data_IF_534728125114
#
_entry.id   IF_534728125114
#
_cell.length_a   1.000
_cell.length_b   1.000
_cell.length_c   1.000
_cell.angle_alpha   90.00
_cell.angle_beta   90.00
_cell.angle_gamma   90.00
#
_symmetry.space_group_name_H-M   'P 1'
#
loop_
_entity.id
_entity.type
_entity.pdbx_description
1 polymer ?
#
# COMPACT_ATOMS: atom_id res chain seq x y z
N UNK A 1 -6.14 -7.53 20.13
CA UNK A 1 -6.25 -8.73 20.01
C UNK A 1 -7.91 -8.94 20.66
N UNK A 2 -8.79 -10.04 20.52
CA UNK A 2 -9.33 -10.21 21.14
C UNK A 2 -9.68 -11.57 21.22
N UNK A 3 -10.55 -12.70 22.25
CA UNK A 3 -10.39 -14.11 22.07
C UNK A 3 -10.82 -14.64 20.78
N UNK A 4 -11.91 -14.04 19.99
CA UNK A 4 -12.01 -14.57 18.46
C UNK A 4 -10.34 -14.86 17.80
N UNK A 5 -8.89 -14.26 17.75
CA UNK A 5 -8.46 -14.51 17.15
C UNK A 5 -7.44 -15.72 17.73
N UNK A 6 -7.70 -16.09 19.18
CA UNK A 6 -7.37 -17.49 19.63
C UNK A 6 -8.10 -18.74 19.04
N UNK A 7 -7.37 -19.93 18.16
CA UNK A 7 -8.02 -20.75 17.56
C UNK A 7 -7.00 -21.86 18.36
N UNK A 8 -7.65 -22.76 18.55
CA UNK A 8 -7.63 -24.08 19.40
C UNK A 8 -7.44 -25.02 18.07
N UNK A 9 -5.86 -25.20 18.11
CA UNK A 9 -5.29 -26.10 17.41
C UNK A 9 -5.22 -27.70 17.54
N UNK A 10 -6.31 -28.81 17.08
CA UNK A 10 -6.19 -30.13 17.46
C UNK A 10 -5.12 -31.34 16.95
N UNK A 11 -4.09 -30.34 16.28
CA UNK A 11 -2.94 -31.16 15.99
C UNK A 11 -1.82 -31.01 16.85
N UNK A 12 -1.84 -29.65 17.28
CA UNK A 12 -0.92 -29.59 17.82
C UNK A 12 -1.04 -29.33 20.14
N UNK A 13 -2.26 -29.08 19.86
CA UNK A 13 -3.33 -29.59 21.21
C UNK A 13 -2.89 -27.89 22.19
N UNK A 14 -2.36 -26.93 21.44
CA UNK A 14 -1.97 -26.02 21.79
C UNK A 14 -3.12 -24.11 21.23
N UNK A 15 -3.56 -23.67 21.98
CA UNK A 15 -3.86 -22.27 21.22
C UNK A 15 -2.98 -21.70 20.75
N UNK A 16 -3.29 -20.98 19.08
CA UNK A 16 -2.76 -20.21 18.38
C UNK A 16 -2.85 -18.89 18.29
N UNK A 17 -2.13 -18.02 18.48
CA UNK A 17 -0.30 -17.98 18.40
C UNK A 17 -0.03 -18.02 19.81
N UNK A 18 0.91 -19.08 19.93
CA UNK A 18 1.15 -19.66 21.45
C UNK A 18 1.68 -18.86 22.26
N UNK A 19 2.08 -17.82 21.83
CA UNK A 19 2.66 -16.29 22.38
C UNK A 19 1.29 -15.60 23.05
N UNK A 20 0.58 -15.50 22.54
CA UNK A 20 -0.48 -14.11 22.85
C UNK A 20 -1.56 -15.20 23.19
N UNK A 21 -1.82 -16.32 22.95
CA UNK A 21 -3.44 -17.04 23.35
C UNK A 21 -3.08 -18.39 24.16
N UNK A 22 -3.88 -18.95 24.87
CA UNK A 22 -3.50 -19.91 26.22
C UNK A 22 -5.03 -20.17 26.49
N UNK A 23 -5.35 -21.87 27.27
CA UNK A 23 -6.32 -22.29 27.27
C UNK A 23 -6.43 -21.55 28.64
N UNK A 24 -7.97 -20.74 28.78
CA UNK A 24 -8.49 -20.55 29.76
C UNK A 24 -10.04 -20.72 30.13
N UNK A 25 -10.63 -22.07 31.08
CA UNK A 25 -11.48 -22.24 31.21
C UNK A 25 -12.51 -21.30 32.17
N UNK A 26 -14.18 -21.47 31.39
CA UNK A 26 -14.80 -20.02 32.12
C UNK A 26 -15.92 -20.64 32.53
N UNK A 27 -16.79 -20.69 33.19
CA UNK A 27 -18.30 -21.26 33.43
C UNK A 27 -18.95 -21.51 31.92
N UNK A 28 -19.43 -22.64 31.44
CA UNK A 28 -19.89 -22.16 30.22
C UNK A 28 -19.50 -23.05 29.23
N UNK A 29 -17.53 -23.20 29.16
CA UNK A 29 -16.83 -23.90 28.30
C UNK A 29 -16.94 -25.21 28.23
N UNK A 30 -17.49 -25.81 26.86
CA UNK A 30 -17.84 -27.05 26.85
C UNK A 30 -16.81 -28.05 25.65
N UNK A 31 -15.67 -27.26 25.61
CA UNK A 31 -14.82 -27.31 24.46
C UNK A 31 -13.68 -26.65 24.61
N UNK A 32 -12.50 -27.00 23.91
CA UNK A 32 -11.07 -26.38 24.37
C UNK A 32 -11.24 -25.00 23.36
N UNK A 33 -11.73 -25.13 22.51
CA UNK A 33 -11.26 -24.21 21.52
C UNK A 33 -12.74 -22.49 21.96
N UNK A 34 -13.85 -23.14 22.80
CA UNK A 34 -14.37 -22.28 24.00
C UNK A 34 -13.27 -21.86 24.84
N UNK A 35 -12.55 -22.30 25.34
CA UNK A 35 -11.33 -22.08 26.41
C UNK A 35 -10.11 -21.33 25.76
N UNK A 36 -10.23 -21.45 24.71
CA UNK A 36 -8.96 -20.63 24.02
C UNK A 36 -8.84 -19.04 23.72
N UNK A 37 -8.15 -18.57 24.31
CA UNK A 37 -8.41 -17.19 24.84
C UNK A 37 -7.25 -16.34 24.74
N UNK A 38 -6.74 -14.85 24.97
CA UNK A 38 -5.32 -14.41 25.24
C UNK A 38 -5.44 -14.43 26.56
N UNK A 39 -3.96 -14.52 26.47
CA UNK A 39 -3.14 -15.26 27.91
C UNK A 39 -3.20 -13.68 28.47
N UNK A 40 -3.83 -13.77 29.27
CA UNK A 40 -3.02 -12.03 30.77
C UNK A 40 -2.24 -12.21 30.62
N UNK A 41 -1.15 -12.85 30.15
CA UNK A 41 0.50 -12.03 29.80
C UNK A 41 0.81 -11.58 28.32
N UNK A 42 -0.51 -11.99 27.95
CA UNK A 42 0.12 -11.04 25.88
C UNK A 42 0.08 -9.31 26.53
N UNK A 43 1.35 -9.54 26.56
CA UNK A 43 1.27 -8.11 26.73
C UNK A 43 0.35 -7.32 25.21
N UNK A 44 -0.92 -7.12 25.21
CA UNK A 44 -1.24 -6.95 23.70
C UNK A 44 -0.96 -5.26 23.49
N UNK A 45 0.28 -4.66 24.67
CA UNK A 45 0.96 -3.34 24.63
C UNK A 45 2.37 -3.30 23.48
N UNK A 46 2.78 -5.12 23.26
CA UNK A 46 3.88 -5.28 22.19
C UNK A 46 3.13 -5.43 20.86
N UNK A 47 1.92 -5.65 20.66
CA UNK A 47 1.36 -5.73 19.30
C UNK A 47 0.75 -4.10 18.96
N UNK A 48 0.96 -3.47 17.92
CA UNK A 48 1.14 -2.47 17.52
C UNK A 48 -0.74 -2.29 17.15
N UNK A 49 -1.27 -1.76 18.37
CA UNK A 49 -3.07 -2.00 18.27
C UNK A 49 -3.24 -0.79 17.49
N UNK A 50 -3.40 -0.69 16.18
CA UNK A 50 -4.28 0.24 14.49
C UNK A 50 -5.59 0.28 14.87
N UNK A 51 -6.17 1.08 15.37
CA UNK A 51 -7.47 1.50 14.44
C UNK A 51 -8.25 2.17 13.75
N UNK A 52 -8.23 0.87 12.02
CA UNK A 52 -8.13 1.24 11.32
C UNK A 52 -9.71 1.90 11.17
N UNK A 53 -9.78 3.08 10.38
CA UNK A 53 -11.07 3.74 9.80
C UNK A 53 -11.14 4.25 8.65
N UNK A 54 -11.37 3.27 7.59
CA UNK A 54 -12.03 3.22 6.49
C UNK A 54 -12.35 1.78 5.64
N UNK A 55 -13.36 1.89 5.24
CA UNK A 55 -14.01 0.70 4.29
C UNK A 55 -14.92 -0.57 4.88
N UNK A 56 -15.41 -0.68 4.12
CA UNK A 56 -16.50 -2.05 4.48
C UNK A 56 -16.78 -2.98 4.62
N UNK A 57 -16.16 -3.99 5.44
CA UNK A 57 -16.21 -5.30 5.69
C UNK A 57 -15.94 -5.65 7.06
N UNK A 58 -15.91 -7.14 7.56
CA UNK A 58 -16.03 -7.04 9.20
C UNK A 58 -14.84 -7.53 9.28
N UNK A 59 -13.26 -7.20 10.34
CA UNK A 59 -12.84 -7.76 11.18
C UNK A 59 -11.35 -7.55 10.88
N UNK A 60 -10.07 -7.15 11.08
CA UNK A 60 -9.84 -6.56 12.58
C UNK A 60 -9.49 -4.81 12.65
N UNK A 61 -9.42 -3.89 13.15
CA UNK A 61 -9.99 -2.54 13.27
C UNK A 61 -11.20 -2.43 12.95
N UNK A 62 -12.00 -1.63 13.47
CA UNK A 62 -13.75 -1.78 14.00
C UNK A 62 -13.72 -1.54 12.20
N UNK A 63 -14.66 -1.85 11.38
CA UNK A 63 -14.86 -1.41 10.35
C UNK A 63 -16.54 -0.65 10.70
N UNK A 64 -16.60 0.47 10.15
CA UNK A 64 -17.73 0.89 10.67
C UNK A 64 -18.43 1.29 9.02
N UNK A 65 -19.18 0.43 9.11
CA UNK A 65 -19.95 0.19 8.12
C UNK A 65 -21.17 0.74 8.14
N UNK A 66 -21.90 1.27 6.73
CA UNK A 66 -23.33 1.82 6.85
C UNK A 66 -23.31 3.50 6.87
N UNK A 67 -22.05 4.03 6.74
CA UNK A 67 -21.20 5.32 6.91
C UNK A 67 -21.82 6.09 5.26
N UNK A 68 -22.71 7.45 5.13
CA UNK A 68 -22.82 8.08 4.56
C UNK A 68 -21.19 8.25 3.31
N UNK A 69 -21.36 8.28 1.90
CA UNK A 69 -20.40 8.72 0.89
C UNK A 69 -19.80 10.29 1.18
N UNK A 70 -18.43 10.64 1.01
CA UNK A 70 -18.62 12.44 1.35
C UNK A 70 -18.81 12.68 2.29
N UNK A 71 -18.60 12.10 3.31
CA UNK A 71 -19.01 13.02 4.62
C UNK A 71 -17.82 12.79 5.66
N UNK A 72 -18.13 13.88 6.72
CA UNK A 72 -17.27 14.46 7.69
C UNK A 72 -17.96 13.41 8.90
N UNK A 73 -17.36 12.32 9.27
CA UNK A 73 -17.24 11.71 10.93
C UNK A 73 -16.13 11.99 11.42
N UNK A 74 -16.82 12.42 12.80
CA UNK A 74 -16.02 12.62 13.82
C UNK A 74 -15.70 11.11 15.45
N UNK A 75 -14.87 11.06 15.59
CA UNK A 75 -14.90 9.74 16.25
C UNK A 75 -13.79 10.16 17.75
N UNK A 76 -13.46 9.18 18.39
CA UNK A 76 -12.48 9.30 19.72
C UNK A 76 -12.03 7.39 19.78
N UNK A 77 -10.40 7.49 20.10
CA UNK A 77 -10.69 6.01 20.35
C UNK A 77 -10.48 5.81 21.97
N UNK A 78 -10.67 5.31 22.51
CA UNK A 78 -10.36 4.67 23.86
C UNK A 78 -10.60 3.61 24.13
N UNK A 79 -10.22 3.13 25.68
CA UNK A 79 -10.70 1.90 26.73
C UNK A 79 -12.17 1.78 26.88
N UNK A 80 -12.80 0.74 26.16
CA UNK A 80 -13.90 0.43 27.06
C UNK A 80 -14.49 0.50 28.03
N UNK A 81 -13.56 0.09 29.41
CA UNK A 81 -13.74 -0.14 30.51
C UNK A 81 -13.02 1.02 31.30
N UNK A 82 -11.96 1.32 30.92
CA UNK A 82 -11.90 2.62 31.40
C UNK A 82 -11.48 4.02 30.32
N UNK A 83 -12.44 5.39 30.98
CA UNK A 83 -12.24 6.59 30.61
C UNK A 83 -10.98 7.20 30.60
N UNK A 84 -10.46 6.89 31.48
CA UNK A 84 -9.02 7.78 31.50
C UNK A 84 -8.49 7.37 30.27
N UNK A 85 -8.31 6.21 29.81
CA UNK A 85 -7.37 5.98 28.35
C UNK A 85 -8.82 6.16 27.12
N UNK A 86 -8.62 7.81 26.68
CA UNK A 86 -9.79 8.49 25.73
C UNK A 86 -8.78 9.48 25.44
N UNK A 87 -8.10 9.22 23.86
CA UNK A 87 -8.27 9.57 23.21
C UNK A 87 -8.47 11.35 22.34
N UNK A 88 -7.97 12.06 22.25
CA UNK A 88 -8.74 13.75 21.39
C UNK A 88 -9.81 12.94 20.47
N UNK A 89 -10.54 14.33 19.96
CA UNK A 89 -11.12 13.88 19.05
C UNK A 89 -10.78 14.09 17.93
N UNK A 90 -11.20 13.51 17.02
CA UNK A 90 -10.24 13.09 15.40
C UNK A 90 -11.69 13.17 14.50
N UNK A 91 -11.52 13.28 13.35
CA UNK A 91 -12.58 13.04 12.31
C UNK A 91 -11.97 12.52 10.88
N UNK A 92 -12.42 12.12 10.11
CA UNK A 92 -12.11 11.91 8.72
C UNK A 92 -13.50 12.04 7.68
N UNK A 93 -13.26 12.03 6.65
CA UNK A 93 -13.80 12.06 5.42
C UNK A 93 -14.05 10.94 4.60
N UNK A 94 -15.55 10.21 4.38
CA UNK A 94 -15.36 9.09 4.08
C UNK A 94 -15.25 8.88 2.33
N UNK A 95 -14.75 8.01 1.88
CA UNK A 95 -14.53 7.96 0.15
C UNK A 95 -15.74 8.49 -0.46
N UNK A 96 -15.30 9.22 -1.89
CA UNK A 96 -16.37 9.12 -2.88
C UNK A 96 -17.16 8.39 -3.14
N UNK A 97 -18.27 8.35 -4.14
CA UNK A 97 -18.48 7.26 -4.26
C UNK A 97 -18.56 6.91 -6.23
N UNK A 98 -18.07 5.25 -5.60
CA UNK A 98 -17.86 5.07 -7.70
C UNK A 98 -18.69 5.48 -8.33
N UNK A 99 -17.98 6.59 -9.53
CA UNK A 99 -18.76 7.03 -10.46
C UNK A 99 -19.37 8.86 -9.93
N UNK A 100 -18.75 9.09 -8.63
CA UNK A 100 -18.58 10.51 -8.25
C UNK A 100 -17.66 11.41 -9.06
N UNK A 101 -18.06 12.22 -10.06
CA UNK A 101 -17.40 13.09 -11.06
C UNK A 101 -16.56 14.77 -10.50
N UNK A 102 -16.79 14.55 -8.85
CA UNK A 102 -15.99 15.52 -8.36
C UNK A 102 -14.60 15.75 -7.97
N UNK A 103 -14.21 16.75 -8.17
CA UNK A 103 -12.71 16.73 -8.41
C UNK A 103 -12.28 16.33 -7.07
N UNK A 104 -11.08 15.30 -7.25
CA UNK A 104 -10.40 15.23 -5.60
C UNK A 104 -8.83 14.41 -6.20
N UNK A 105 -8.03 14.68 -4.74
CA UNK A 105 -6.40 15.10 -4.92
C UNK A 105 -6.19 14.27 -4.02
N UNK A 106 -5.08 13.13 -4.85
CA UNK A 106 -4.05 11.97 -3.72
C UNK A 106 -3.14 12.80 -3.45
N UNK A 107 -2.41 12.13 -2.69
CA UNK A 107 -0.66 12.48 -2.39
C UNK A 107 -0.16 10.75 -2.24
N UNK A 108 0.87 10.71 -3.43
CA UNK A 108 1.74 9.77 -3.67
C UNK A 108 3.51 9.76 -3.71
N UNK A 109 3.55 8.78 -2.38
CA UNK A 109 4.92 8.99 -2.34
C UNK A 109 5.41 7.39 -2.09
N UNK A 110 6.89 6.85 -2.51
CA UNK A 110 7.47 5.99 -1.60
C UNK A 110 8.58 6.32 -0.71
N UNK A 111 8.65 4.86 -0.16
CA UNK A 111 10.32 4.81 0.43
C UNK A 111 10.48 5.99 1.60
N UNK A 112 9.69 6.51 2.04
CA UNK A 112 9.81 7.73 3.37
C UNK A 112 10.74 7.01 4.42
N UNK A 113 10.70 6.14 4.68
CA UNK A 113 11.36 5.95 6.03
C UNK A 113 11.15 7.25 6.87
N UNK A 114 11.99 6.63 8.30
CA UNK A 114 11.74 7.21 9.81
C UNK A 114 13.31 8.16 9.93
N UNK A 115 13.83 7.87 8.85
CA UNK A 115 15.71 8.72 9.12
C UNK A 115 15.69 10.41 9.59
N UNK A 116 16.63 10.78 9.26
CA UNK A 116 17.43 11.95 8.95
C UNK A 116 16.57 12.77 7.71
N UNK A 117 16.59 11.71 6.35
CA UNK A 117 16.40 11.97 5.08
C UNK A 117 14.96 12.52 5.25
N UNK A 118 13.86 11.59 5.93
CA UNK A 118 12.76 11.37 6.30
C UNK A 118 11.73 12.79 6.38
N UNK A 119 12.20 13.80 7.46
CA UNK A 119 12.11 14.31 8.36
C UNK A 119 11.71 15.83 7.12
N UNK A 120 12.00 16.13 5.63
CA UNK A 120 11.54 16.57 4.76
C UNK A 120 10.15 16.81 4.36
N UNK A 121 10.55 15.45 3.67
CA UNK A 121 8.80 14.62 2.97
C UNK A 121 7.64 14.33 4.23
N UNK A 122 8.45 14.04 5.73
CA UNK A 122 7.18 13.90 6.56
C UNK A 122 6.77 15.17 7.19
N UNK A 123 7.38 15.96 6.93
CA UNK A 123 6.97 17.37 7.62
C UNK A 123 5.67 18.07 6.51
N UNK A 124 6.52 17.76 5.04
CA UNK A 124 5.28 18.28 3.72
C UNK A 124 4.31 17.25 4.08
N UNK A 125 4.18 15.97 4.15
CA UNK A 125 3.38 15.01 3.71
C UNK A 125 1.91 15.71 5.14
N UNK A 126 2.33 15.94 6.35
CA UNK A 126 2.08 16.09 7.53
C UNK A 126 0.83 17.49 7.23
N UNK A 127 1.54 18.43 6.50
CA UNK A 127 1.04 19.75 5.88
C UNK A 127 -0.49 18.92 5.08
N UNK A 128 -0.62 18.31 4.56
CA UNK A 128 -1.18 17.84 3.18
C UNK A 128 -2.64 17.87 4.02
N UNK A 129 -2.76 17.66 5.10
CA UNK A 129 -4.20 17.68 6.22
C UNK A 129 -5.45 18.87 5.56
N UNK A 130 -6.40 18.33 5.31
CA UNK A 130 -7.84 19.00 4.55
C UNK A 130 -6.86 19.44 2.65
N UNK A 131 -5.52 19.63 2.52
CA UNK A 131 -5.61 20.25 1.49
C UNK A 131 -5.65 18.86 0.14
N UNK A 132 -5.58 17.06 0.60
CA UNK A 132 -5.44 16.06 -0.26
C UNK A 132 -6.88 15.49 0.39
N UNK A 133 -7.29 14.32 -0.34
CA UNK A 133 -8.74 13.88 -0.14
C UNK A 133 -7.92 12.03 0.53
N UNK A 134 -6.76 11.70 0.74
CA UNK A 134 -6.09 10.69 0.53
C UNK A 134 -4.55 10.54 0.59
N UNK A 135 -4.10 10.03 1.05
CA UNK A 135 -2.56 9.30 0.62
C UNK A 135 -2.29 8.04 0.32
N UNK A 136 -1.30 7.68 -0.67
CA UNK A 136 -1.30 6.56 -1.21
C UNK A 136 0.51 6.20 -0.97
N UNK A 137 1.13 5.71 -0.01
CA UNK A 137 2.37 4.97 -0.07
C UNK A 137 2.63 3.81 -0.83
N UNK A 138 3.88 4.01 -1.87
CA UNK A 138 3.83 3.04 -2.64
C UNK A 138 5.61 2.30 -2.23
N UNK A 139 5.22 1.74 -0.87
CA UNK A 139 6.28 0.84 -0.11
C UNK A 139 7.47 1.27 0.35
N UNK A 140 7.95 0.00 1.54
CA UNK A 140 8.84 0.83 1.93
C UNK A 140 9.07 2.03 2.88
N UNK A 141 8.17 1.40 4.04
CA UNK A 141 7.28 2.36 4.85
C UNK A 141 8.24 2.55 5.90
N UNK A 142 8.75 2.07 6.99
CA UNK A 142 9.55 2.78 7.59
C UNK A 142 10.88 2.57 7.73
N UNK A 143 11.59 1.32 7.11
CA UNK A 143 12.88 0.91 6.60
C UNK A 143 13.36 0.27 8.47
N UNK A 144 12.19 0.01 9.01
CA UNK A 144 13.12 -1.06 10.40
C UNK A 144 13.79 -2.01 10.39
N UNK A 145 13.77 -2.51 9.24
CA UNK A 145 14.48 -3.78 9.29
C UNK A 145 16.23 -2.99 9.49
N UNK A 146 16.67 -1.97 8.85
CA UNK A 146 18.00 -1.36 8.30
C UNK A 146 18.41 -0.66 9.58
N UNK A 147 17.64 -0.78 10.92
CA UNK A 147 17.69 -0.10 12.13
C UNK A 147 19.46 0.09 12.64
N UNK A 148 19.50 -1.19 12.49
CA UNK A 148 21.13 -1.67 12.79
C UNK A 148 22.15 -0.89 11.94
N UNK A 149 21.89 -1.08 10.79
CA UNK A 149 22.99 -0.49 10.35
C UNK A 149 23.75 0.79 10.32
N UNK A 150 23.16 1.58 11.67
CA UNK A 150 24.57 2.35 12.67
C UNK A 150 25.31 1.88 13.39
N UNK A 151 26.45 2.26 13.60
CA UNK A 151 27.70 1.61 14.37
C UNK A 151 27.35 1.69 15.88
N UNK A 152 26.12 2.45 16.34
CA UNK A 152 25.52 2.70 17.58
C UNK A 152 24.62 1.69 17.71
N UNK A 153 23.84 1.07 16.58
CA UNK A 153 22.46 0.82 17.18
C UNK A 153 23.07 -0.96 16.24
N UNK A 154 24.10 -2.00 15.91
CA UNK A 154 24.20 -2.90 15.64
C UNK A 154 24.40 -4.19 16.51
N UNK A 155 24.44 -3.72 17.63
CA UNK A 155 24.29 -4.92 18.74
C UNK A 155 22.71 -4.69 19.57
N UNK A 156 21.87 -3.99 19.50
CA UNK A 156 20.80 -3.62 20.04
C UNK A 156 19.63 -4.24 18.62
N UNK A 157 18.39 -3.92 19.32
CA UNK A 157 17.02 -4.52 18.59
C UNK A 157 16.20 -3.27 18.61
N UNK A 158 15.94 -2.63 17.34
CA UNK A 158 15.37 -1.42 17.41
C UNK A 158 14.24 -1.69 15.96
N UNK A 159 13.98 -2.63 16.14
CA UNK A 159 13.08 -2.74 14.29
C UNK A 159 11.30 -2.33 15.13
N UNK A 160 10.84 -2.57 15.84
CA UNK A 160 9.68 -1.81 16.45
C UNK A 160 9.66 -0.46 16.77
N UNK A 161 10.93 0.22 17.78
CA UNK A 161 11.06 1.63 18.03
C UNK A 161 10.93 2.34 16.27
N UNK A 162 11.67 1.95 15.47
CA UNK A 162 11.57 2.44 14.05
C UNK A 162 10.42 2.57 13.72
N UNK A 163 9.94 1.38 13.68
CA UNK A 163 8.34 1.39 12.96
C UNK A 163 7.29 2.20 13.73
N UNK A 164 7.73 2.23 14.97
CA UNK A 164 6.98 2.96 15.86
C UNK A 164 6.87 4.64 15.54
N UNK A 165 7.97 4.67 15.69
CA UNK A 165 8.52 6.29 15.17
C UNK A 165 7.74 6.84 13.84
N UNK A 166 8.23 5.94 12.80
CA UNK A 166 7.27 6.13 11.75
C UNK A 166 5.81 6.08 12.02
N UNK A 167 4.92 5.72 12.35
CA UNK A 167 3.62 5.28 13.02
C UNK A 167 2.88 6.52 13.57
N UNK A 168 3.79 7.00 14.73
CA UNK A 168 3.97 7.97 15.58
C UNK A 168 3.94 9.71 14.65
N UNK A 169 5.02 9.47 13.88
CA UNK A 169 5.07 10.80 13.03
C UNK A 169 4.02 10.85 11.85
N UNK A 170 3.36 10.06 11.63
CA UNK A 170 2.76 10.11 10.83
C UNK A 170 1.16 10.09 11.36
N UNK A 171 0.72 10.31 12.94
CA UNK A 171 0.04 10.57 13.31
C UNK A 171 -0.94 11.22 13.03
N UNK A 172 -0.55 12.26 12.43
CA UNK A 172 -1.70 14.20 11.92
C UNK A 172 -2.57 13.42 10.98
N UNK A 173 -1.47 12.64 10.03
CA UNK A 173 -2.34 12.47 8.60
C UNK A 173 -3.15 11.16 8.67
N UNK A 174 -2.60 9.94 9.47
CA UNK A 174 -3.71 8.57 9.27
C UNK A 174 -4.53 9.18 10.28
N UNK A 175 -5.09 10.07 11.47
CA UNK A 175 -6.28 10.10 12.07
C UNK A 175 -7.33 10.81 11.23
N UNK A 176 -6.74 11.87 10.19
CA UNK A 176 -7.68 12.84 9.28
C UNK A 176 -8.17 12.54 8.09
N UNK A 177 -7.34 11.55 7.46
CA UNK A 177 -7.65 10.79 6.21
C UNK A 177 -6.90 9.63 5.63
N UNK A 178 -7.52 8.96 4.72
CA UNK A 178 -7.13 7.32 4.48
C UNK A 178 -5.92 7.15 4.41
N UNK A 179 -4.79 6.61 4.57
CA UNK A 179 -3.71 6.39 4.20
C UNK A 179 -3.55 4.74 3.86
N UNK A 180 -3.56 4.88 2.30
CA UNK A 180 -3.60 3.88 1.74
C UNK A 180 -1.79 3.41 1.75
N UNK A 181 -1.86 2.07 2.07
CA UNK A 181 -0.15 1.41 1.08
C UNK A 181 -0.13 -0.19 0.55
N UNK A 182 0.98 0.27 0.09
CA UNK A 182 1.27 -1.29 -0.48
C UNK A 182 3.15 -1.59 -0.07
N UNK A 183 3.06 -2.84 -0.43
CA UNK A 183 4.59 -3.92 1.02
C UNK A 183 5.25 -3.22 -0.34
N UNK A 184 6.22 -3.22 0.15
CA UNK A 184 7.59 -3.12 -0.22
C UNK A 184 8.93 -3.68 0.23
N UNK A 185 9.91 -3.69 -0.57
CA UNK A 185 10.91 -5.12 0.05
C UNK A 185 11.58 -5.33 1.47
N UNK A 186 11.40 -3.65 2.30
CA UNK A 186 11.84 -3.31 3.50
C UNK A 186 10.73 -3.95 4.33
N UNK A 187 9.79 -4.08 4.03
CA UNK A 187 8.50 -5.04 4.99
C UNK A 187 8.82 -6.33 4.82
N UNK A 188 9.37 -7.19 3.98
CA UNK A 188 9.59 -8.70 3.80
C UNK A 188 10.14 -9.25 5.33
N UNK A 189 11.03 -9.06 5.89
CA UNK A 189 11.60 -9.53 7.04
C UNK A 189 12.74 -8.22 7.89
N UNK A 190 12.60 -8.84 9.18
CA UNK A 190 13.99 -8.55 10.36
C UNK A 190 15.41 -9.34 9.70
N UNK A 191 16.12 -8.11 9.31
CA UNK A 191 17.33 -8.75 9.24
C UNK A 191 18.52 -8.24 9.71
N UNK A 192 17.91 -7.76 10.72
CA UNK A 192 19.23 -7.18 12.41
C UNK A 192 20.33 -8.52 12.67
N UNK A 193 21.04 -8.34 13.04
CA UNK A 193 21.99 -9.61 13.94
C UNK A 193 21.24 -10.07 15.21
N UNK A 194 20.42 -9.50 15.83
CA UNK A 194 19.46 -9.92 16.64
C UNK A 194 18.22 -11.04 16.21
N UNK A 195 18.05 -10.86 15.47
CA UNK A 195 16.69 -11.31 14.42
C UNK A 195 17.63 -13.02 14.09
N UNK A 196 18.56 -12.27 13.08
CA UNK A 196 19.19 -13.65 12.90
C UNK A 196 19.98 -14.74 13.68
N UNK A 197 20.12 -14.34 15.01
CA UNK A 197 20.31 -15.12 16.21
C UNK A 197 19.14 -15.58 16.99
N UNK A 198 18.16 -14.98 16.07
CA UNK A 198 16.82 -15.71 17.49
C UNK A 198 15.83 -16.15 16.14
N UNK A 199 15.73 -17.65 16.11
CA UNK A 199 14.40 -17.97 15.31
C UNK A 199 12.95 -17.64 15.57
N UNK A 200 12.76 -17.16 16.82
CA UNK A 200 11.47 -16.46 17.25
C UNK A 200 11.90 -15.18 16.78
N UNK A 201 12.60 -14.66 16.82
CA UNK A 201 12.22 -12.60 16.22
C UNK A 201 12.29 -13.42 14.82
N UNK A 202 12.90 -14.10 13.89
CA UNK A 202 13.09 -13.83 12.72
C UNK A 202 12.00 -14.86 11.85
N UNK A 203 10.85 -15.32 12.96
CA UNK A 203 9.85 -16.15 12.38
C UNK A 203 8.80 -14.99 12.39
N UNK A 204 8.42 -14.29 13.67
CA UNK A 204 7.59 -13.31 14.06
C UNK A 204 7.87 -12.24 13.75
N UNK A 205 8.73 -11.55 12.84
CA UNK A 205 9.23 -10.53 12.06
C UNK A 205 9.74 -10.59 10.27
N UNK A 206 9.12 -11.83 9.61
CA UNK A 206 9.49 -12.78 8.57
C UNK A 206 7.75 -12.61 7.62
N UNK A 207 8.26 -12.58 6.71
CA UNK A 207 7.17 -12.70 5.72
C UNK A 207 5.49 -11.81 5.54
N UNK A 208 6.33 -10.87 5.62
CA UNK A 208 5.71 -9.28 5.92
C UNK A 208 4.91 -9.00 7.22
N UNK A 209 4.90 -10.00 7.85
CA UNK A 209 4.59 -10.00 9.56
C UNK A 209 3.92 -8.66 9.69
N UNK A 210 4.72 -7.91 9.77
CA UNK A 210 5.23 -6.54 10.68
C UNK A 210 4.09 -5.41 10.02
N UNK A 211 4.30 -5.40 8.57
CA UNK A 211 3.31 -4.58 7.78
C UNK A 211 1.76 -5.19 7.60
N UNK A 212 1.61 -6.31 7.66
CA UNK A 212 0.32 -7.47 7.56
C UNK A 212 -0.24 -6.80 9.31
N UNK A 213 0.28 -6.35 10.34
CA UNK A 213 -0.16 -6.00 11.65
C UNK A 213 -0.75 -4.71 11.72
N UNK A 214 0.46 -3.94 11.15
CA UNK A 214 0.70 -2.54 11.60
C UNK A 214 -0.61 -1.97 10.36
N UNK A 215 -1.19 -2.31 9.22
CA UNK A 215 -1.84 -1.79 8.77
C UNK A 215 -3.26 -2.56 8.03
N UNK A 216 -4.16 -2.41 7.79
CA UNK A 216 -5.22 -2.84 7.21
C UNK A 216 -5.94 -1.83 5.89
N UNK A 217 -5.65 -2.99 5.05
CA UNK A 217 -6.21 -2.58 3.68
C UNK A 217 -7.41 -3.60 3.42
N UNK A 218 -8.49 -2.66 2.23
CA UNK A 218 -9.59 -3.36 2.00
C UNK A 218 -9.29 -4.68 1.21
N UNK A 219 -8.48 -5.55 1.35
CA UNK A 219 -8.30 -6.47 0.17
C UNK A 219 -9.28 -8.00 0.96
N UNK A 220 -10.17 -8.12 2.35
CA UNK A 220 -11.66 -9.30 1.93
C UNK A 220 -12.57 -8.38 1.06
N UNK A 221 -12.61 -7.01 1.32
CA UNK A 221 -13.78 -6.63 -0.14
C UNK A 221 -13.45 -6.38 -1.20
N UNK A 222 -12.13 -6.89 -2.01
CA UNK A 222 -11.72 -6.69 -3.43
C UNK A 222 -11.57 -8.21 -3.33
N UNK A 223 -11.37 -9.14 -2.82
CA UNK A 223 -11.18 -10.57 -3.01
C UNK A 223 -9.75 -10.70 -2.71
N UNK A 224 -8.95 -10.06 -2.50
CA UNK A 224 -7.64 -9.49 -2.54
C UNK A 224 -7.17 -10.69 -0.84
N UNK A 225 -6.08 -10.20 -0.55
CA UNK A 225 -5.15 -11.27 1.00
C UNK A 225 -4.26 -10.39 1.30
N UNK A 226 -4.60 -10.12 3.10
CA UNK A 226 -3.98 -9.27 3.82
C UNK A 226 -4.22 -7.87 3.85
N UNK A 227 -2.77 -7.21 3.22
CA UNK A 227 -2.07 -5.88 3.05
C UNK A 227 -1.42 -5.93 1.34
N UNK A 228 -1.08 -7.39 1.19
CA UNK A 228 -0.40 -7.53 0.11
C UNK A 228 -0.81 -7.12 -1.26
N UNK A 229 -2.21 -7.37 -1.65
CA UNK A 229 -3.09 -6.76 -2.93
C UNK A 229 -4.39 -7.11 -2.58
N UNK A 230 -5.07 -5.69 -2.98
CA UNK A 230 -6.14 -5.58 -2.70
C UNK A 230 -6.76 -4.06 -3.63
N UNK A 231 -7.76 -3.96 -4.20
CA UNK A 231 -8.15 -2.63 -4.80
C UNK A 231 -9.32 -1.89 -4.44
N UNK A 232 -10.01 -0.75 -4.62
CA UNK A 232 -10.92 0.35 -4.38
C UNK A 232 -11.14 1.09 -5.57
N UNK A 233 -12.37 1.53 -4.90
CA UNK A 233 -13.09 2.80 -6.03
C UNK A 233 -13.24 4.17 -5.21
N UNK A 234 -12.65 4.91 -5.73
CA UNK A 234 -12.32 6.29 -5.37
C UNK A 234 -12.96 7.37 -6.55
N UNK A 235 -14.08 8.17 -5.99
CA UNK A 235 -14.59 8.69 -7.21
C UNK A 235 -14.88 7.97 -8.76
N UNK A 236 -13.98 8.64 -9.98
CA UNK A 236 -14.28 7.87 -11.02
C UNK A 236 -12.61 7.14 -11.89
N UNK A 237 -12.15 6.90 -10.37
CA UNK A 237 -10.90 5.67 -10.24
C UNK A 237 -11.38 4.71 -9.57
N UNK A 238 -10.57 3.54 -10.14
CA UNK A 238 -10.41 2.21 -9.45
C UNK A 238 -8.75 2.12 -9.79
N UNK A 239 -8.48 2.47 -8.33
CA UNK A 239 -7.01 1.73 -7.67
C UNK A 239 -6.60 0.24 -7.18
N UNK A 240 -5.86 -0.30 -8.44
CA UNK A 240 -5.51 -1.47 -8.26
C UNK A 240 -4.35 -1.45 -7.48
N UNK A 241 -3.87 -2.40 -5.87
CA UNK A 241 -2.96 -2.25 -5.34
C UNK A 241 -2.62 -3.85 -4.98
N UNK A 242 -0.42 -3.88 -5.62
CA UNK A 242 0.30 -4.95 -5.97
C UNK A 242 1.24 -5.29 -4.74
N UNK A 243 1.18 -6.27 -4.92
CA UNK A 243 2.60 -6.76 -4.10
C UNK A 243 3.34 -7.67 -4.97
N UNK A 244 4.77 -7.24 -5.79
CA UNK A 244 5.76 -7.10 -6.88
C UNK A 244 6.83 -8.06 -6.31
N UNK A 245 6.49 -8.43 -4.72
CA UNK A 245 7.66 -9.01 -3.79
C UNK A 245 7.81 -10.43 -3.88
N UNK A 246 6.44 -11.03 -4.19
CA UNK A 246 6.07 -12.04 -4.05
C UNK A 246 4.85 -13.16 -5.11
N UNK A 247 5.08 -14.04 -4.67
CA UNK A 247 3.88 -15.21 -5.17
C UNK A 247 3.80 -14.96 -7.01
N UNK A 248 4.28 -14.43 -7.77
CA UNK A 248 4.79 -14.30 -9.31
C UNK A 248 6.06 -15.22 -9.26
N UNK A 249 6.40 -15.87 -10.83
CA UNK A 249 7.70 -16.88 -11.45
C UNK A 249 8.85 -15.81 -11.40
N UNK A 250 9.94 -16.28 -10.67
CA UNK A 250 10.83 -15.64 -10.49
C UNK A 250 10.82 -14.34 -9.49
N UNK A 251 9.94 -14.16 -8.71
CA UNK A 251 9.49 -13.28 -7.65
C UNK A 251 11.22 -13.33 -6.51
N UNK A 252 11.57 -11.92 -6.36
CA UNK A 252 12.54 -11.76 -5.45
C UNK A 252 12.49 -12.46 -4.75
N UNK A 253 13.81 -12.61 -3.59
CA UNK A 253 13.56 -13.84 -2.26
C UNK A 253 13.14 -12.91 -1.24
N UNK A 254 13.53 -11.48 -1.05
CA UNK A 254 13.69 -10.33 -0.28
C UNK A 254 14.76 -10.75 1.24
N UNK A 255 15.09 -12.58 0.94
CA UNK A 255 16.07 -12.68 2.04
C UNK A 255 17.53 -11.92 1.39
N UNK A 256 18.04 -11.39 3.02
CA UNK A 256 19.41 -10.37 2.67
C UNK A 256 20.36 -11.53 3.41
N UNK A 257 20.45 -12.33 4.59
CA UNK A 257 21.14 -13.22 5.03
C UNK A 257 20.63 -14.63 5.27
N UNK A 258 19.80 -14.89 4.82
CA UNK A 258 18.98 -16.40 4.28
C UNK A 258 18.50 -17.16 3.18
N UNK A 259 18.43 -18.43 3.34
CA UNK A 259 17.96 -18.96 2.21
C UNK A 259 16.32 -18.88 2.28
N UNK A 260 15.99 -18.30 2.88
CA UNK A 260 14.10 -17.92 2.72
C UNK A 260 13.63 -17.43 1.32
N UNK A 261 12.62 -17.92 1.48
CA UNK A 261 11.57 -17.62 0.06
C UNK A 261 10.27 -17.17 1.27
N UNK A 262 10.10 -15.66 1.06
CA UNK A 262 9.05 -15.33 1.27
C UNK A 262 7.54 -15.01 0.37
N UNK A 263 6.54 -15.25 1.24
CA UNK A 263 5.41 -15.35 -0.05
C UNK A 263 4.56 -16.43 0.75
N UNK A 264 3.55 -17.40 -0.41
CA UNK A 264 2.73 -17.95 -0.19
C UNK A 264 1.30 -17.52 0.64
N UNK A 265 0.92 -16.67 -0.05
CA UNK A 265 -0.25 -15.48 0.20
C UNK A 265 -1.34 -15.71 -1.22
N UNK A 266 -1.18 -16.70 -1.98
CA UNK A 266 -2.19 -17.04 -2.80
C UNK A 266 -1.32 -16.42 -4.16
N UNK A 267 -2.57 -17.19 -4.93
CA UNK A 267 -2.23 -16.81 -6.78
C UNK A 267 -2.46 -14.92 -6.88
N UNK A 268 -1.98 -13.96 -6.83
CA UNK A 268 -2.04 -12.92 -6.69
C UNK A 268 -2.48 -12.35 -8.31
N UNK A 269 -1.75 -13.36 -9.87
CA UNK A 269 -1.63 -13.36 -10.86
C UNK A 269 -3.05 -13.44 -11.56
N UNK A 270 -3.76 -14.19 -11.13
CA UNK A 270 -5.03 -14.93 -11.10
C UNK A 270 -6.22 -13.56 -10.74
N UNK A 271 -6.11 -13.07 -9.45
CA UNK A 271 -6.68 -12.30 -8.87
C UNK A 271 -7.03 -10.85 -9.51
N UNK A 272 -5.18 -10.69 -10.05
CA UNK A 272 -5.30 -9.28 -10.81
C UNK A 272 -5.92 -9.58 -11.85
N UNK A 273 -6.17 -10.16 -13.08
CA UNK A 273 -6.67 -10.23 -13.85
C UNK A 273 -8.01 -10.11 -13.89
N UNK A 274 -9.04 -11.45 -12.92
CA UNK A 274 -10.12 -11.06 -12.42
C UNK A 274 -10.65 -9.36 -12.15
N UNK A 275 -9.74 -8.72 -11.50
CA UNK A 275 -9.90 -7.25 -10.73
C UNK A 275 -9.52 -6.70 -12.02
N UNK A 276 -8.96 -6.51 -12.69
CA UNK A 276 -8.48 -5.40 -13.91
C UNK A 276 -9.85 -5.61 -15.42
N UNK A 277 -9.78 -7.22 -15.47
CA UNK A 277 -11.15 -7.38 -16.26
C UNK A 277 -12.13 -7.06 -15.77
N UNK A 278 -13.06 -6.94 -14.69
CA UNK A 278 -14.00 -6.30 -13.82
C UNK A 278 -14.20 -4.49 -14.05
N UNK A 279 -12.58 -4.09 -14.19
CA UNK A 279 -12.16 -2.32 -14.11
C UNK A 279 -12.41 -2.05 -15.47
N UNK A 280 -12.18 -2.75 -15.97
CA UNK A 280 -12.00 -2.27 -17.56
C UNK A 280 -13.71 -2.76 -17.76
N UNK A 281 -14.38 -3.71 -17.76
CA UNK A 281 -16.21 -3.41 -17.81
C UNK A 281 -16.52 -2.84 -17.07
N UNK A 282 -15.76 -1.56 -15.87
CA UNK A 282 -16.69 -0.81 -15.43
C UNK A 282 -16.17 0.46 -16.09
N UNK A 283 -15.66 1.01 -16.93
CA UNK A 283 -15.10 2.35 -17.53
C UNK A 283 -15.86 3.53 -17.36
N UNK A 284 -17.62 3.17 -17.60
CA UNK A 284 -18.40 3.36 -18.03
C UNK A 284 -18.95 4.55 -16.37
N UNK A 285 -18.11 4.01 -15.18
CA UNK A 285 -18.60 4.58 -13.79
C UNK A 285 -17.35 4.68 -13.23
N UNK A 286 -16.25 4.26 -14.04
CA UNK A 286 -14.75 4.31 -12.95
C UNK A 286 -14.03 4.66 -14.27
N UNK A 287 -13.82 5.80 -14.89
CA UNK A 287 -13.12 5.58 -16.52
C UNK A 287 -11.81 5.60 -15.95
N UNK A 288 -10.86 5.81 -14.80
CA UNK A 288 -9.74 5.02 -15.37
C UNK A 288 -9.41 4.11 -13.98
N UNK A 289 -8.10 3.71 -14.47
CA UNK A 289 -7.74 2.25 -13.83
C UNK A 289 -6.34 2.51 -13.26
N UNK A 290 -5.83 2.63 -12.13
CA UNK A 290 -4.53 3.20 -11.90
C UNK A 290 -4.36 1.87 -11.20
N UNK A 291 -2.74 1.34 -11.20
CA UNK A 291 -2.48 0.01 -10.87
C UNK A 291 -0.96 1.11 -9.83
N UNK A 292 -1.15 0.58 -8.06
CA UNK A 292 0.29 1.01 -7.64
C UNK A 292 0.66 -0.59 -7.37
N UNK A 293 2.66 -0.36 -7.38
CA UNK A 293 3.29 -1.49 -7.20
C UNK A 293 4.77 -1.14 -6.93
N UNK A 294 5.44 -1.64 -6.01
CA UNK A 294 6.74 -1.13 -5.35
C UNK A 294 7.65 -0.99 -6.58
N UNK A 295 8.30 -2.28 -6.65
CA UNK A 295 9.58 -2.25 -7.85
C UNK A 295 9.28 -1.64 -8.90
N UNK A 296 9.81 -1.04 -9.63
CA UNK A 296 9.98 -1.05 -11.00
C UNK A 296 9.88 -2.09 -12.26
N UNK A 297 8.92 -2.05 -13.09
CA UNK A 297 8.59 -2.56 -14.92
C UNK A 297 10.06 -1.97 -15.18
N UNK A 298 10.00 -0.63 -15.30
CA UNK A 298 10.93 0.25 -16.39
C UNK A 298 11.86 1.25 -15.33
N UNK A 299 12.63 0.67 -15.39
CA UNK A 299 13.60 2.24 -15.06
C UNK A 299 15.29 2.32 -15.61
N UNK A 300 15.46 3.69 -15.48
CA UNK A 300 16.95 4.32 -16.07
C UNK A 300 17.70 3.03 -15.60
N UNK A 301 17.80 2.71 -14.26
CA UNK A 301 18.51 2.28 -13.26
C UNK A 301 19.14 0.63 -13.60
N UNK A 302 17.67 0.48 -14.38
CA UNK A 302 17.47 -1.19 -14.85
C UNK A 302 17.17 -1.98 -16.25
N UNK A 303 17.62 -0.82 -17.39
CA UNK A 303 17.53 -1.30 -18.50
C UNK A 303 19.36 -1.56 -19.56
N UNK A 304 19.04 -2.36 -20.56
CA UNK A 304 19.92 -2.14 -21.52
C UNK A 304 19.97 -1.41 -22.92
N UNK A 305 20.94 -1.18 -23.00
CA UNK A 305 21.37 0.12 -24.59
C UNK A 305 20.16 -0.45 -25.53
N UNK A 306 19.48 -0.96 -25.25
CA UNK A 306 18.08 -1.28 -26.25
C UNK A 306 16.58 -1.05 -25.60
N UNK A 307 16.77 -0.37 -24.53
CA UNK A 307 15.46 -0.31 -23.72
C UNK A 307 14.74 -0.90 -23.01
N UNK A 308 15.45 -2.57 -23.27
CA UNK A 308 14.77 -3.74 -22.32
C UNK A 308 15.64 -4.16 -21.22
N UNK A 309 14.66 -3.91 -20.17
CA UNK A 309 14.82 -4.05 -18.67
C UNK A 309 15.79 -4.94 -18.18
N UNK A 310 16.35 -4.77 -17.66
CA UNK A 310 17.49 -6.22 -17.07
C UNK A 310 16.62 -6.49 -15.44
N UNK A 311 17.56 -7.25 -14.65
CA UNK A 311 17.31 -7.14 -13.70
C UNK A 311 18.03 -7.16 -12.06
N UNK A 312 18.50 -5.97 -12.84
CA UNK A 312 19.83 -5.35 -11.76
C UNK A 312 18.69 -4.70 -10.85
N UNK A 313 17.17 -3.85 -11.28
CA UNK A 313 16.09 -3.92 -9.89
C UNK A 313 15.19 -4.70 -10.39
N UNK A 314 15.09 -5.54 -10.32
CA UNK A 314 14.52 -7.22 -10.69
C UNK A 314 13.35 -6.69 -11.87
N UNK A 315 13.64 -5.35 -12.27
CA UNK A 315 12.90 -5.08 -13.86
C UNK A 315 11.78 -5.86 -14.67
N UNK A 316 13.09 -6.26 -15.30
CA UNK A 316 12.59 -7.54 -16.13
C UNK A 316 11.44 -8.84 -15.65
N UNK A 317 12.03 -9.35 -14.28
CA UNK A 317 11.04 -10.02 -13.89
C UNK A 317 9.68 -9.68 -13.87
N UNK A 318 9.31 -8.52 -13.04
CA UNK A 318 8.14 -7.76 -12.59
C UNK A 318 7.71 -7.20 -14.13
N UNK A 319 8.18 -7.19 -15.24
CA UNK A 319 7.47 -6.90 -16.66
C UNK A 319 6.92 -8.21 -17.08
N UNK A 320 8.03 -9.69 -17.31
CA UNK A 320 7.22 -10.72 -17.50
C UNK A 320 6.21 -10.86 -17.20
N UNK A 321 5.80 -10.86 -15.53
CA UNK A 321 5.28 -10.91 -14.88
C UNK A 321 3.61 -10.42 -15.26
N UNK A 322 3.81 -8.79 -15.33
CA UNK A 322 2.21 -8.25 -15.09
C UNK A 322 2.00 -7.40 -16.66
N UNK A 323 3.20 -7.23 -17.42
CA UNK A 323 3.01 -6.16 -18.37
C UNK A 323 1.35 -6.66 -19.27
N UNK A 324 1.78 -7.85 -19.55
CA UNK A 324 0.87 -8.09 -20.73
C UNK A 324 -0.61 -8.03 -20.26
N UNK A 325 -0.66 -8.25 -18.58
CA UNK A 325 -2.41 -8.03 -18.28
C UNK A 325 -2.61 -6.16 -18.09
N UNK A 326 -1.56 -5.48 -17.55
CA UNK A 326 -1.83 -3.90 -17.94
C UNK A 326 -2.10 -3.62 -19.14
N UNK A 327 -1.52 -4.62 -20.02
CA UNK A 327 -1.85 -3.81 -21.38
C UNK A 327 -2.77 -4.55 -22.22
N UNK A 328 -3.50 -5.63 -21.92
CA UNK A 328 -4.82 -6.22 -22.35
C UNK A 328 -6.03 -5.40 -21.51
N UNK A 329 -5.95 -5.26 -20.47
CA UNK A 329 -6.70 -4.16 -19.88
C UNK A 329 -6.50 -2.27 -19.75
N UNK A 330 -5.82 -2.04 -20.85
CA UNK A 330 -5.80 -0.83 -20.67
C UNK A 330 -5.32 0.23 -19.29
N UNK A 331 -4.35 -0.53 -18.56
CA UNK A 331 -4.31 0.25 -17.20
C UNK A 331 -3.49 1.97 -17.48
N UNK A 332 -4.27 2.60 -17.57
CA UNK A 332 -3.91 3.89 -17.23
C UNK A 332 -2.80 4.80 -17.27
N UNK A 333 -2.45 4.27 -15.43
CA UNK A 333 -1.30 4.60 -14.72
C UNK A 333 -0.56 3.45 -13.74
N UNK A 334 0.73 3.91 -13.83
CA UNK A 334 1.49 2.55 -13.26
C UNK A 334 2.19 3.56 -11.78
N UNK A 335 1.70 3.53 -10.92
CA UNK A 335 2.67 4.18 -9.96
C UNK A 335 3.60 3.25 -9.12
N UNK A 336 5.28 4.32 -9.16
CA UNK A 336 6.02 2.59 -8.38
C UNK A 336 7.41 3.82 -7.43
N UNK A 337 7.49 2.90 -6.43
CA UNK A 337 8.90 3.69 -5.57
C UNK A 337 10.14 3.02 -5.79
N UNK A 338 10.74 2.31 -4.96
CA UNK A 338 12.12 1.34 -4.71
C UNK A 338 13.65 2.42 -4.89
N UNK A 339 13.06 3.13 -6.15
CA UNK A 339 14.43 3.41 -6.78
C UNK A 339 14.06 4.77 -6.62
N UNK A 340 15.08 5.44 -5.58
CA UNK A 340 15.03 6.30 -4.74
C UNK A 340 15.03 8.00 -5.53
N UNK A 341 14.22 7.98 -6.68
CA UNK A 341 14.26 9.61 -7.34
C UNK A 341 12.69 9.63 -8.67
N UNK A 342 12.94 10.59 -8.87
CA UNK A 342 11.72 10.71 -9.22
C UNK A 342 11.92 10.53 -11.49
N UNK A 343 10.91 9.24 -11.76
CA UNK A 343 11.20 9.24 -13.02
C UNK A 343 9.64 9.37 -13.49
N UNK A 344 9.66 9.77 -14.61
CA UNK A 344 8.27 9.73 -15.82
C UNK A 344 8.84 8.99 -16.89
N UNK A 345 8.16 8.21 -17.22
CA UNK A 345 8.45 7.13 -18.63
C UNK A 345 6.75 7.88 -19.69
N UNK A 346 7.12 7.97 -20.91
CA UNK A 346 6.19 7.96 -21.78
C UNK A 346 5.28 7.03 -21.85
N UNK A 347 4.26 6.56 -22.50
CA UNK A 347 3.41 5.25 -22.69
C UNK A 347 4.28 4.53 -23.39
N UNK A 348 4.28 3.14 -22.27
CA UNK A 348 5.26 2.72 -22.93
C UNK A 348 4.98 1.11 -22.55
N UNK A 349 4.86 -0.05 -24.17
CA UNK A 349 4.66 -0.98 -24.26
C UNK A 349 5.71 -1.95 -24.67
N UNK A 350 6.15 -3.25 -24.33
CA UNK A 350 6.88 -3.89 -25.00
C UNK A 350 8.31 -3.56 -25.36
N UNK A 351 8.92 -2.31 -24.58
CA UNK A 351 9.98 -2.37 -24.53
C UNK A 351 10.14 -0.83 -25.44
N UNK A 352 8.94 -0.43 -25.76
CA UNK A 352 9.19 0.88 -26.91
C UNK A 352 7.75 1.83 -26.42
N UNK A 353 8.85 3.29 -26.32
CA UNK A 353 7.48 4.35 -26.64
C UNK A 353 6.42 4.15 -26.99
N UNK A 354 5.58 4.60 -27.23
CA UNK A 354 4.24 4.57 -27.54
C UNK A 354 4.16 5.93 -27.76
N UNK A 355 4.11 7.19 -28.90
CA UNK A 355 4.04 8.14 -28.56
C UNK A 355 2.41 9.14 -29.50
N UNK A 356 1.77 7.73 -29.87
CA UNK A 356 0.42 8.35 -30.58
C UNK A 356 -0.28 8.94 -29.25
N UNK A 357 -1.16 10.43 -29.42
CA UNK A 357 -1.35 11.24 -28.60
C UNK A 357 -0.51 12.22 -27.90
N UNK A 358 0.95 11.75 -27.72
CA UNK A 358 1.53 12.12 -27.02
C UNK A 358 2.04 13.78 -27.56
N UNK A 359 1.97 15.39 -26.77
CA UNK A 359 1.58 16.26 -27.13
C UNK A 359 3.27 16.78 -27.32
N UNK A 360 3.27 17.86 -28.19
CA UNK A 360 4.93 18.32 -28.88
C UNK A 360 6.12 18.53 -27.54
N UNK A 361 4.96 19.20 -26.64
CA UNK A 361 5.92 19.59 -25.55
C UNK A 361 5.78 18.39 -24.28
N UNK A 362 5.80 17.42 -24.77
CA UNK A 362 5.72 15.80 -23.86
C UNK A 362 4.59 16.14 -22.22
N UNK A 363 3.36 17.34 -22.38
CA UNK A 363 2.96 17.73 -21.14
C UNK A 363 1.81 16.91 -21.03
N UNK A 364 1.16 16.47 -22.24
CA UNK A 364 -0.03 16.26 -22.70
C UNK A 364 -0.61 14.88 -22.88
N UNK A 365 -0.85 13.68 -22.82
CA UNK A 365 -1.11 12.50 -23.16
C UNK A 365 -2.67 12.46 -23.77
N UNK A 366 -3.01 12.20 -24.59
CA UNK A 366 -4.78 12.08 -25.17
C UNK A 366 -5.24 11.07 -25.75
N UNK A 367 -5.71 10.39 -25.01
CA UNK A 367 -6.19 8.97 -25.28
C UNK A 367 -4.82 8.03 -25.24
N UNK A 368 -3.86 7.78 -24.53
CA UNK A 368 -2.54 6.80 -24.44
C UNK A 368 -3.36 5.29 -24.69
N UNK A 369 -2.93 4.52 -25.93
CA UNK A 369 -3.59 3.62 -25.58
C UNK A 369 -2.69 2.31 -25.02
N UNK A 370 -1.99 2.42 -24.43
CA UNK A 370 -1.15 1.41 -23.58
C UNK A 370 -1.14 2.27 -22.07
N UNK A 371 -0.23 1.65 -20.93
CA UNK A 371 0.18 2.00 -19.96
C UNK A 371 0.42 3.49 -20.00
N UNK A 372 0.47 3.94 -19.78
CA UNK A 372 1.09 5.70 -19.43
C UNK A 372 1.41 6.00 -17.99
N UNK A 373 2.69 6.11 -18.34
CA UNK A 373 3.53 6.95 -17.09
C UNK A 373 3.58 5.52 -15.30
N UNK A 374 4.84 5.65 -15.82
CA UNK A 374 5.81 5.18 -14.26
C UNK A 374 6.14 6.01 -13.74
N UNK A 375 5.56 6.29 -12.71
CA UNK A 375 6.34 7.49 -11.58
C UNK A 375 6.56 7.04 -10.20
N UNK A 376 8.05 7.43 -10.19
CA UNK A 376 8.97 7.05 -8.86
C UNK A 376 8.64 8.50 -8.19
N UNK A 377 8.94 7.95 -6.55
CA UNK A 377 9.12 8.85 -5.42
C UNK A 377 8.89 10.22 -5.35
N UNK A 378 7.82 10.68 -4.64
CA UNK A 378 7.15 12.00 -4.41
C UNK A 378 6.50 13.10 -5.77
N UNK A 379 5.20 12.74 -5.57
CA UNK A 379 4.36 13.50 -6.12
C UNK A 379 3.14 13.49 -5.03
N UNK A 380 2.49 14.60 -5.74
CA UNK A 380 1.47 15.53 -5.19
C UNK A 380 0.69 15.05 -6.80
N UNK A 381 0.06 13.57 -6.87
CA UNK A 381 -1.18 13.11 -7.51
C UNK A 381 -1.96 13.18 -7.73
N UNK A 382 -2.39 14.62 -7.90
CA UNK A 382 -3.65 15.17 -8.62
C UNK A 382 -4.09 16.55 -8.14
N UNK A 383 -3.89 17.55 -8.87
CA UNK A 383 -4.79 18.94 -9.24
C UNK A 383 -5.85 18.90 -10.34
N UNK A 384 -6.73 18.27 -9.91
CA UNK A 384 -8.03 18.25 -11.07
C UNK A 384 -8.46 17.07 -11.85
N UNK A 385 -9.30 16.29 -11.11
CA UNK A 385 -9.72 15.33 -12.05
C UNK A 385 -11.44 15.81 -12.48
N UNK A 386 -11.47 15.69 -13.48
CA UNK A 386 -12.69 15.34 -14.07
C UNK A 386 -12.88 14.16 -14.81
N UNK A 387 -13.95 13.46 -14.73
CA UNK A 387 -14.00 12.46 -15.20
C UNK A 387 -13.36 12.08 -16.49
N UNK A 388 -12.61 12.96 -17.40
CA UNK A 388 -11.88 12.87 -18.29
C UNK A 388 -10.49 13.36 -18.59
N UNK A 389 -10.20 13.93 -17.32
CA UNK A 389 -8.26 14.65 -16.92
C UNK A 389 -7.75 14.22 -15.44
N UNK A 390 -7.02 13.41 -15.80
CA UNK A 390 -5.91 13.25 -15.29
C UNK A 390 -4.61 14.47 -14.80
N UNK A 391 -4.21 15.13 -14.12
CA UNK A 391 -3.00 15.71 -14.26
C UNK A 391 -2.29 14.75 -12.55
N UNK A 392 -1.28 15.28 -13.35
CA UNK A 392 0.07 14.72 -12.41
C UNK A 392 1.21 15.88 -11.67
N UNK A 393 1.76 16.09 -10.43
CA UNK A 393 2.22 17.10 -10.24
C UNK A 393 3.84 16.31 -9.28
N UNK A 394 4.74 16.73 -9.60
CA UNK A 394 6.07 16.34 -9.03
C UNK A 394 6.41 17.78 -8.35
N UNK A 395 6.63 17.17 -6.68
CA UNK A 395 7.03 18.23 -6.04
C UNK A 395 8.06 17.63 -5.04
N UNK A 396 8.89 18.80 -5.08
CA UNK A 396 10.14 18.42 -4.06
C UNK A 396 9.55 18.75 -2.69
N UNK A 397 9.61 17.83 -1.73
CA UNK A 397 8.78 17.92 0.16
C UNK A 397 9.71 19.08 0.28
N UNK A 398 10.84 19.25 -0.24
CA UNK A 398 12.05 19.88 1.11
C UNK A 398 11.42 21.74 0.35
N UNK A 399 11.47 22.13 -0.36
CA UNK A 399 11.11 23.22 -1.40
C UNK A 399 9.31 23.76 -1.69
N UNK A 400 8.85 22.52 -1.44
CA UNK A 400 7.73 22.86 -2.32
C UNK A 400 7.16 23.10 -3.92
N UNK A 401 8.30 22.96 -4.32
CA UNK A 401 9.12 23.79 -5.88
C UNK A 401 8.16 22.51 -7.05
N UNK A 402 7.12 22.87 -7.95
CA UNK A 402 7.17 21.83 -9.03
C UNK A 402 8.00 21.98 -9.95
N UNK A 403 8.45 20.77 -10.01
CA UNK A 403 9.59 20.25 -10.82
C UNK A 403 8.75 19.70 -12.17
N UNK A 404 8.05 19.02 -12.19
CA UNK A 404 7.32 18.56 -13.18
C UNK A 404 5.82 18.57 -13.43
N UNK A 405 5.08 18.74 -14.22
CA UNK A 405 3.66 18.40 -13.98
C UNK A 405 3.12 18.25 -15.82
N UNK A 406 1.77 17.18 -16.48
CA UNK A 406 1.63 16.62 -17.11
C UNK A 406 0.10 16.16 -16.99
N UNK A 407 -0.58 15.89 -18.00
CA UNK A 407 -1.62 15.75 -18.05
C UNK A 407 -2.06 14.06 -18.85
N UNK A 408 -3.26 13.31 -18.34
CA UNK A 408 -3.72 12.34 -19.13
C UNK A 408 -5.15 13.09 -19.51
N UNK A 409 -5.26 12.81 -20.90
CA UNK A 409 -7.04 13.47 -21.06
C UNK A 409 -6.98 11.93 -21.78
N UNK A 410 -8.59 11.84 -21.35
CA UNK A 410 -10.01 10.77 -22.00
C UNK A 410 -10.89 11.36 -23.05
N UNK A 411 -10.60 11.37 -24.86
CA UNK A 411 -11.79 11.95 -25.09
C UNK A 411 -13.29 11.73 -24.55
N UNK A 412 -14.00 12.26 -24.49
CA UNK A 412 -15.56 11.54 -24.37
C UNK A 412 -16.08 11.24 -25.55
N UNK A 413 -16.85 10.19 -25.48
CA UNK A 413 -16.90 9.44 -26.60
C UNK A 413 -18.33 10.13 -27.52
N UNK A 414 -17.98 10.86 -27.98
CA UNK A 414 -19.22 11.96 -28.91
C UNK A 414 -18.40 12.67 -29.79
N UNK A 415 -17.23 11.89 -30.60
CA UNK A 415 -16.93 12.84 -31.80
C UNK A 415 -16.46 12.03 -32.53
N UNK A 416 -17.51 10.11 -32.70
CA UNK A 416 -16.73 9.22 -33.91
C UNK A 416 -18.33 8.86 -34.88
N UNK A 417 -18.82 10.12 -34.62
CA UNK A 417 -20.03 9.64 -36.18
C UNK A 417 -20.45 11.28 -36.89
N UNK A 418 -19.45 11.39 -37.84
CA UNK A 418 -19.63 12.34 -38.90
C UNK A 418 -18.37 12.42 -38.94
N UNK A 419 -17.52 11.36 -40.61
CA UNK A 419 -17.04 11.91 -41.61
C UNK A 419 -16.65 10.59 -42.35
#
# INVERSE_FOLDING_TARGET
MDDDKCVYDWSSLSCTPEASCSLQYQLGDVTPSQACRLSDTSNATKVPQQLHLAFAGREAGTVVGGLKANTKYFYKVGNAKDKHYRGGLSSFTTARAAGDESPFTVAVYGDMGADDNSVATNKYVNSLVDEVDFVYHLGDISYADNAFLTAKNVFGFYYEQVYNKFMNSMTNVMRQMAYMVLVGNHEAECHSPTCLLSKSKKDQLGNYSAFNSCFRMPSPESGGVLNMWYSYEYGTVHFTTLSIETDYANAPSNAYFTKRVYGGFGDQLVWLEEDLKAADANRDNVPWIIVGMHRPMYTIRSCGPDGVPNNDYEARNVQEAFEELFIKYKVDLVLQGHVHTYERLYPTANNSAIMDGVSRDNKTYENPKHPCTLLQELQEAQKDSNPTNLTLVMIESATGIIHDEFSVIKSSATQDSTQ
#
